data_IF_766316517846
#
_entry.id   IF_766316517846
#
_cell.length_a   1.000
_cell.length_b   1.000
_cell.length_c   1.000
_cell.angle_alpha   90.00
_cell.angle_beta   90.00
_cell.angle_gamma   90.00
#
_symmetry.space_group_name_H-M   'P 1'
#
loop_
_entity.id
_entity.type
_entity.pdbx_description
1 polymer ?
#
# COMPACT_ATOMS: atom_id res chain seq x y z
N UNK A 1 31.91 -8.60 -11.22
CA UNK A 1 30.20 -8.32 -11.17
C UNK A 1 30.03 -7.05 -10.15
N UNK A 2 30.05 -5.59 -10.58
CA UNK A 2 29.87 -4.54 -9.46
C UNK A 2 28.34 -5.01 -9.34
N UNK A 3 27.75 -5.44 -8.51
CA UNK A 3 26.17 -5.31 -7.90
C UNK A 3 26.47 -4.88 -6.31
N UNK A 4 26.97 -4.73 -5.99
CA UNK A 4 26.86 -4.29 -4.18
C UNK A 4 26.72 -3.22 -4.01
N UNK A 5 26.91 -2.35 -4.81
CA UNK A 5 27.08 -0.74 -4.65
C UNK A 5 26.18 0.11 -4.85
N UNK A 6 24.92 -0.22 -5.72
CA UNK A 6 23.83 0.32 -6.49
C UNK A 6 22.37 0.31 -5.38
N UNK A 7 22.73 -0.79 -4.99
CA UNK A 7 21.59 -1.11 -3.81
C UNK A 7 20.41 0.02 -2.67
N UNK A 8 21.96 0.53 -2.68
CA UNK A 8 21.88 1.65 -1.01
C UNK A 8 21.03 3.19 -1.42
N UNK A 9 20.61 3.59 -2.71
CA UNK A 9 20.35 5.01 -2.56
C UNK A 9 18.44 5.20 -1.82
N UNK A 10 17.47 3.80 -1.93
CA UNK A 10 16.68 4.14 -0.85
C UNK A 10 16.11 2.62 -0.74
N UNK A 11 16.24 1.36 -1.16
CA UNK A 11 15.41 0.38 -1.35
C UNK A 11 15.12 -0.34 0.11
N UNK A 12 16.08 -0.04 1.47
CA UNK A 12 15.70 -0.33 2.74
C UNK A 12 14.63 0.35 2.88
N UNK A 13 14.31 2.21 2.90
CA UNK A 13 12.87 2.83 3.11
C UNK A 13 11.82 1.84 2.31
N UNK A 14 12.42 1.86 1.26
CA UNK A 14 10.95 1.44 0.36
C UNK A 14 10.77 -0.27 0.71
N UNK A 15 11.27 -0.77 1.08
CA UNK A 15 10.99 -2.43 1.89
C UNK A 15 9.83 -2.12 3.04
N UNK A 16 10.56 -1.24 3.56
CA UNK A 16 10.15 -0.98 5.14
C UNK A 16 8.62 -0.04 4.97
N UNK A 17 8.19 1.12 4.06
CA UNK A 17 7.36 1.30 3.70
C UNK A 17 6.12 0.01 3.15
N UNK A 18 7.13 -0.75 2.30
CA UNK A 18 5.85 -2.13 1.61
C UNK A 18 5.28 -2.52 3.10
N UNK A 19 6.59 -2.85 3.70
CA UNK A 19 6.12 -4.24 4.79
C UNK A 19 4.83 -3.58 6.36
N UNK A 20 5.25 -2.39 6.34
CA UNK A 20 4.05 -1.28 7.14
C UNK A 20 3.17 -1.61 6.41
N UNK A 21 3.04 -1.23 5.17
CA UNK A 21 1.37 -1.29 4.52
C UNK A 21 1.12 -2.40 4.65
N UNK A 22 2.18 -4.00 4.32
CA UNK A 22 1.16 -5.23 4.49
C UNK A 22 0.99 -5.41 5.90
N UNK A 23 1.89 -5.05 6.82
CA UNK A 23 1.50 -5.30 8.79
C UNK A 23 -0.01 -4.01 8.40
N UNK A 24 -0.07 -3.19 8.06
CA UNK A 24 -1.64 -2.60 8.02
C UNK A 24 -2.22 -2.95 7.06
N UNK A 25 -2.34 -3.87 6.68
CA UNK A 25 -3.32 -4.32 5.95
C UNK A 25 -3.45 -5.87 6.37
N UNK A 26 -3.06 -6.60 7.28
CA UNK A 26 -3.03 -7.64 7.15
C UNK A 26 -2.93 -8.09 8.84
N UNK A 27 -1.84 -7.34 9.95
CA UNK A 27 -1.60 -7.68 11.32
C UNK A 27 -1.71 -6.59 12.02
N UNK A 28 -2.08 -5.64 12.16
CA UNK A 28 -1.89 -4.22 12.65
C UNK A 28 -2.61 -3.04 12.09
N UNK A 29 -4.04 -2.96 11.63
CA UNK A 29 -4.66 -1.86 11.23
C UNK A 29 -4.78 -1.10 11.95
N UNK A 30 -4.10 1.15 11.16
CA UNK A 30 -3.88 1.65 12.47
C UNK A 30 -2.45 1.82 12.58
N UNK A 31 -1.84 0.83 13.13
CA UNK A 31 -0.25 1.00 13.85
C UNK A 31 0.35 1.10 12.83
N UNK A 32 0.40 0.27 11.58
CA UNK A 32 1.16 0.07 10.78
C UNK A 32 1.20 1.38 9.48
N UNK A 33 -0.16 1.99 9.61
CA UNK A 33 -0.35 3.18 8.69
C UNK A 33 0.29 4.18 9.78
N UNK A 34 0.42 3.91 11.23
CA UNK A 34 1.10 5.26 11.64
C UNK A 34 2.21 5.08 11.79
N UNK A 35 3.07 3.97 11.64
CA UNK A 35 4.54 3.71 11.37
C UNK A 35 4.84 4.22 9.87
N UNK A 36 4.14 3.93 8.96
CA UNK A 36 4.24 4.36 7.53
C UNK A 36 4.38 6.37 7.78
N UNK A 37 3.37 6.81 8.27
CA UNK A 37 2.73 8.17 8.27
C UNK A 37 4.40 8.62 8.77
N UNK A 38 4.84 8.11 9.86
CA UNK A 38 5.96 8.55 10.72
C UNK A 38 7.11 8.26 9.48
N UNK A 39 7.19 7.28 8.69
CA UNK A 39 8.21 6.93 8.13
C UNK A 39 8.23 8.21 6.75
N UNK A 40 7.57 8.43 6.33
CA UNK A 40 6.89 9.01 5.23
C UNK A 40 7.39 10.59 5.65
N UNK A 41 6.77 11.00 6.43
CA UNK A 41 7.38 12.34 7.51
C UNK A 41 8.68 12.62 7.63
N UNK A 42 9.43 11.54 7.90
CA UNK A 42 10.99 11.24 8.33
C UNK A 42 11.87 11.76 6.66
N UNK A 43 11.33 10.88 5.93
CA UNK A 43 11.93 10.59 4.36
C UNK A 43 11.22 11.75 3.00
N UNK A 44 10.13 12.58 3.50
CA UNK A 44 9.61 13.25 2.52
C UNK A 44 10.53 13.94 2.26
N UNK A 45 11.75 14.40 2.28
CA UNK A 45 12.87 15.68 2.14
C UNK A 45 13.78 15.63 1.57
N UNK A 46 14.34 14.34 2.16
CA UNK A 46 15.71 14.00 1.61
C UNK A 46 15.60 12.85 1.33
N UNK A 47 14.39 12.04 0.73
CA UNK A 47 14.44 10.48 0.48
C UNK A 47 14.69 10.91 -1.26
N UNK A 48 15.29 9.76 -1.54
CA UNK A 48 15.54 8.80 -3.11
C UNK A 48 14.36 8.45 -3.81
N UNK A 49 13.82 8.60 -4.91
CA UNK A 49 13.42 8.96 -5.76
C UNK A 49 12.53 7.64 -5.42
N UNK A 50 13.31 6.32 -5.33
CA UNK A 50 12.28 5.12 -5.13
C UNK A 50 12.14 4.85 -4.07
N UNK A 51 12.79 5.40 -2.92
CA UNK A 51 12.03 5.31 -1.59
C UNK A 51 10.85 5.95 -1.39
N UNK A 52 10.84 7.52 -1.98
CA UNK A 52 9.87 8.29 -2.45
C UNK A 52 8.42 7.99 -2.97
N UNK A 53 8.50 6.95 -4.11
CA UNK A 53 8.16 6.54 -4.92
C UNK A 53 6.99 5.63 -4.77
N UNK A 54 7.82 4.84 -3.67
CA UNK A 54 7.14 3.58 -2.62
C UNK A 54 6.52 4.18 -1.30
N UNK A 55 6.77 5.40 -0.64
CA UNK A 55 6.29 5.69 0.27
C UNK A 55 4.66 6.45 -0.24
N UNK A 56 4.71 7.20 -1.11
CA UNK A 56 3.37 7.69 -2.04
C UNK A 56 2.58 6.59 -2.61
N UNK A 57 3.02 5.37 -2.91
CA UNK A 57 1.89 4.27 -3.39
C UNK A 57 1.51 3.83 -2.00
N UNK A 58 2.60 3.15 -1.26
CA UNK A 58 1.72 2.49 0.29
C UNK A 58 0.71 3.24 0.81
N UNK A 59 1.15 5.14 1.26
CA UNK A 59 0.03 6.11 1.57
C UNK A 59 -1.06 6.05 0.76
N UNK A 60 -0.87 6.33 -0.52
CA UNK A 60 -2.31 6.17 -1.48
C UNK A 60 -3.10 4.86 -1.09
N UNK A 61 -2.47 3.22 -0.97
CA UNK A 61 -3.28 2.25 -1.05
C UNK A 61 -3.65 2.08 0.26
N UNK A 62 -3.18 3.03 1.42
CA UNK A 62 -3.63 2.89 2.52
C UNK A 62 -4.79 3.55 2.76
N UNK A 63 -4.64 4.70 1.96
CA UNK A 63 -6.08 5.81 2.27
C UNK A 63 -7.23 5.21 1.13
N UNK A 64 -6.88 4.31 0.33
CA UNK A 64 -7.94 3.47 -0.94
C UNK A 64 -8.23 2.15 0.08
N UNK A 65 -7.34 1.53 0.89
CA UNK A 65 -8.26 0.94 1.81
C UNK A 65 -8.72 1.28 2.74
N UNK A 66 -8.73 2.38 3.28
CA UNK A 66 -9.64 2.81 4.52
C UNK A 66 -10.65 3.33 3.75
N UNK A 67 -10.99 4.32 2.66
CA UNK A 67 -11.87 4.24 2.03
C UNK A 67 -13.13 3.40 1.49
N UNK A 68 -12.39 2.28 1.03
CA UNK A 68 -12.84 0.69 0.70
C UNK A 68 -13.90 0.11 2.22
N UNK A 69 -12.82 0.52 3.14
CA UNK A 69 -13.73 -0.09 4.61
C UNK A 69 -15.14 0.87 5.04
N UNK A 70 -14.96 2.62 4.61
CA UNK A 70 -15.98 3.34 4.66
C UNK A 70 -17.23 2.65 3.73
N UNK A 71 -16.52 2.66 2.18
CA UNK A 71 -17.82 2.77 1.04
C UNK A 71 -18.50 0.86 1.50
N UNK A 72 -17.82 0.18 2.37
CA UNK A 72 -18.63 -1.38 2.75
C UNK A 72 -19.68 -1.16 3.51
N UNK A 73 -19.00 -0.49 4.71
CA UNK A 73 -20.36 0.06 6.19
C UNK A 73 -21.02 1.08 5.31
N UNK A 74 -20.92 1.95 4.41
CA UNK A 74 -22.36 2.82 3.40
C UNK A 74 -22.81 1.65 2.89
N UNK A 75 -22.74 0.69 2.48
CA UNK A 75 -23.33 -0.11 1.47
C UNK A 75 -24.40 -0.60 2.76
N UNK A 76 -23.60 -1.63 3.88
CA UNK A 76 -24.64 -2.29 4.91
C UNK A 76 -25.83 -0.90 5.23
N UNK A 77 -25.59 -0.06 5.28
CA UNK A 77 -26.57 0.92 5.94
C UNK A 77 -27.34 1.20 4.93
N UNK A 78 -27.08 1.31 3.83
CA UNK A 78 -28.28 1.33 2.08
C UNK A 78 -29.00 0.48 2.26
N UNK A 79 -28.24 -1.00 2.48
CA UNK A 79 -29.13 -2.10 2.15
C UNK A 79 -30.39 -2.86 3.04
N UNK A 80 -29.96 -2.27 4.00
CA UNK A 80 -30.95 -2.55 5.16
C UNK A 80 -30.32 -2.84 6.55
N UNK A 81 -29.53 -2.34 6.85
CA UNK A 81 -28.53 -2.85 8.21
C UNK A 81 -27.96 -4.30 8.31
N UNK A 82 -27.44 -4.16 9.58
CA UNK A 82 -26.75 -5.73 9.72
C UNK A 82 -27.32 -6.80 10.04
N UNK A 83 -28.84 -6.61 10.26
CA UNK A 83 -29.88 -7.62 10.54
C UNK A 83 -30.03 -8.85 9.75
N UNK A 84 -29.35 -8.92 8.13
CA UNK A 84 -29.83 -9.78 7.24
C UNK A 84 -28.52 -10.60 7.12
N UNK A 85 -28.48 -12.23 7.23
CA UNK A 85 -27.32 -12.68 6.89
C UNK A 85 -26.87 -12.53 5.09
N UNK A 86 -27.91 -11.86 4.24
CA UNK A 86 -27.49 -11.42 2.69
C UNK A 86 -26.09 -10.18 2.61
N UNK A 87 -26.56 -9.56 3.61
CA UNK A 87 -25.57 -7.86 4.01
C UNK A 87 -24.45 -8.58 4.44
N UNK A 88 -24.14 -9.27 5.51
CA UNK A 88 -22.74 -10.19 5.47
C UNK A 88 -22.56 -10.83 4.36
N UNK A 89 -22.65 -11.31 3.02
CA UNK A 89 -22.73 -12.30 1.96
C UNK A 89 -22.09 -11.75 1.21
N UNK A 90 -22.56 -10.49 0.91
CA UNK A 90 -22.18 -8.92 0.41
C UNK A 90 -20.86 -8.30 0.70
N UNK A 91 -21.17 -7.98 1.81
CA UNK A 91 -20.03 -7.98 2.66
C UNK A 91 -18.41 -7.84 2.81
N UNK A 92 -18.76 -9.40 3.12
CA UNK A 92 -17.58 -10.51 3.01
C UNK A 92 -17.08 -10.47 1.71
N UNK A 93 -17.64 -10.79 0.79
CA UNK A 93 -17.28 -10.81 -0.27
C UNK A 93 -16.84 -10.02 -0.78
N UNK A 94 -17.27 -8.98 -1.51
CA UNK A 94 -16.89 -7.34 -1.68
C UNK A 94 -15.42 -7.16 -0.83
N UNK A 95 -15.72 -7.21 0.63
CA UNK A 95 -14.35 -6.69 1.15
C UNK A 95 -13.52 -7.68 1.44
N UNK A 96 -13.14 -8.71 1.12
CA UNK A 96 -12.23 -9.87 1.01
C UNK A 96 -11.62 -9.67 -0.60
N UNK A 97 -12.56 -9.45 -1.54
CA UNK A 97 -11.49 -9.31 -3.02
C UNK A 97 -11.23 -8.43 -3.50
N UNK A 98 -11.98 -7.00 -2.84
CA UNK A 98 -10.57 -5.63 -2.90
C UNK A 98 -9.99 -5.98 -2.17
N UNK A 99 -9.34 -6.24 -0.38
CA UNK A 99 -8.54 -6.42 0.00
C UNK A 99 -7.58 -7.01 -0.38
N UNK A 100 -7.84 -8.41 -0.79
CA UNK A 100 -6.70 -9.27 -1.30
C UNK A 100 -6.52 -8.93 -2.35
N UNK A 101 -6.60 -8.12 -3.50
CA UNK A 101 -6.00 -7.30 -4.79
C UNK A 101 -5.59 -6.23 -3.66
N UNK A 102 -5.72 -5.58 -2.83
CA UNK A 102 -4.48 -4.47 -2.41
C UNK A 102 -3.51 -5.34 -1.74
N UNK A 103 -3.63 -6.42 -0.99
CA UNK A 103 -2.38 -7.44 -0.32
C UNK A 103 -1.74 -7.93 -1.15
N UNK A 104 -2.03 -8.45 -2.28
CA UNK A 104 -1.42 -8.34 -3.64
C UNK A 104 -0.61 -7.46 -4.30
N UNK A 105 -1.11 -6.32 -4.79
CA UNK A 105 -0.33 -5.22 -5.13
C UNK A 105 0.85 -4.98 -3.99
N UNK A 106 0.73 -5.03 -2.80
CA UNK A 106 1.40 -4.83 -1.97
C UNK A 106 2.44 -5.73 -1.50
N UNK A 107 2.41 -7.21 -2.19
CA UNK A 107 3.64 -7.46 -2.20
C UNK A 107 4.09 -8.14 -3.07
N UNK A 108 3.55 -7.59 -4.37
CA UNK A 108 4.35 -7.31 -5.69
C UNK A 108 5.28 -6.06 -5.80
N UNK A 109 4.48 -5.14 -4.63
CA UNK A 109 5.29 -4.04 -4.29
C UNK A 109 7.20 -3.79 -3.26
N UNK A 110 6.19 -5.23 -2.40
CA UNK A 110 7.68 -5.24 -1.36
C UNK A 110 8.79 -5.98 -2.51
N UNK A 111 8.01 -7.05 -3.23
CA UNK A 111 9.16 -7.59 -3.91
C UNK A 111 9.83 -6.75 -5.13
N UNK A 112 9.73 -6.00 -5.50
CA UNK A 112 9.93 -4.47 -6.45
C UNK A 112 10.92 -3.72 -5.50
N UNK A 113 10.30 -3.20 -4.02
CA UNK A 113 11.38 -2.39 -3.54
C UNK A 113 12.52 -3.49 -3.12
N UNK A 114 12.46 -4.42 -2.82
CA UNK A 114 13.53 -6.05 -2.07
C UNK A 114 14.56 -5.98 -3.47
N UNK A 115 14.17 -5.48 -4.55
CA UNK A 115 14.89 -5.60 -6.01
C UNK A 115 15.36 -4.25 -6.42
N UNK A 116 15.14 -3.36 -5.89
CA UNK A 116 15.35 -1.93 -5.74
C UNK A 116 14.43 -1.29 -7.35
N UNK A 117 14.08 -1.67 -7.86
CA UNK A 117 12.96 -1.58 -8.69
C UNK A 117 11.80 -0.43 -8.17
N UNK A 118 11.73 0.30 -9.20
CA UNK A 118 10.11 1.49 -8.93
C UNK A 118 8.99 0.04 -9.06
N UNK A 119 7.87 0.80 -8.51
CA UNK A 119 6.60 0.12 -8.88
C UNK A 119 5.16 1.32 -8.44
N UNK A 120 4.35 1.18 -9.86
CA UNK A 120 2.97 2.00 -9.40
C UNK A 120 1.91 0.55 -9.27
N UNK A 121 1.11 1.65 -8.58
CA UNK A 121 0.23 0.46 -8.15
C UNK A 121 -0.85 0.40 -9.40
N UNK A 122 -1.89 -0.34 -9.51
CA UNK A 122 -2.51 -0.17 -11.42
C UNK A 122 -3.50 0.94 -11.18
N UNK A 123 -4.10 0.76 -9.93
CA UNK A 123 -5.58 1.92 -9.96
C UNK A 123 -5.09 2.52 -8.60
N UNK A 124 -4.87 2.26 -8.02
CA UNK A 124 -4.85 3.24 -6.02
C UNK A 124 -3.64 3.91 -6.30
N UNK A 125 -2.44 4.17 -7.33
CA UNK A 125 -1.20 4.27 -7.39
C UNK A 125 -0.95 5.45 -7.65
N UNK A 126 -0.17 6.59 -6.97
CA UNK A 126 0.76 7.71 -7.46
C UNK A 126 1.11 7.92 -8.49
N UNK A 127 1.57 9.30 -9.41
CA UNK A 127 2.58 9.01 -10.27
C UNK A 127 3.81 8.80 -9.41
N UNK A 128 4.86 8.07 -10.05
CA UNK A 128 6.07 8.05 -9.46
C UNK A 128 7.16 9.42 -9.84
N UNK A 129 7.83 9.53 -8.88
CA UNK A 129 8.56 10.84 -8.81
C UNK A 129 10.03 10.66 -10.00
N UNK A 130 9.58 11.99 -10.18
CA UNK A 130 11.36 12.26 -11.28
C UNK A 130 12.52 11.60 -10.66
N UNK A 131 12.80 10.36 -11.93
CA UNK A 131 14.16 9.78 -11.36
C UNK A 131 13.87 8.16 -10.93
N UNK A 132 12.54 7.98 -10.53
CA UNK A 132 12.11 6.85 -10.81
C UNK A 132 11.20 5.96 -11.67
N UNK A 133 12.15 5.15 -12.63
CA UNK A 133 11.44 4.45 -14.08
C UNK A 133 11.08 3.12 -13.66
N UNK A 134 9.67 2.44 -14.14
CA UNK A 134 9.68 1.25 -13.92
C UNK A 134 10.28 0.41 -14.54
N UNK A 135 11.38 -0.27 -15.04
CA UNK A 135 11.99 -1.07 -15.74
C UNK A 135 11.01 -2.72 -15.58
N UNK A 136 10.49 -2.85 -17.11
CA UNK A 136 9.67 -3.85 -17.81
C UNK A 136 10.60 -4.50 -17.92
#
# INVERSE_FOLDING_TARGET
MPQSAEVGDGSGVATAAQSLYLVNLLLAPGFGFLGLLWLWRRHRVDGSPLALSHLDQTLSGSIWAGILLVVANALILLLGGYDGPHVWVVVITYFTTCHSLLVVCGAFGLAKAMAGQCWRYPLVGRPLRSGCVTRD
#
